data_IF_171331348221
#
_entry.id   IF_171331348221
#
_cell.length_a   1.000
_cell.length_b   1.000
_cell.length_c   1.000
_cell.angle_alpha   90.00
_cell.angle_beta   90.00
_cell.angle_gamma   90.00
#
_symmetry.space_group_name_H-M   'P 1'
#
loop_
_entity.id
_entity.type
_entity.pdbx_description
1 polymer ?
#
# COMPACT_ATOMS: atom_id res chain seq x y z
N UNK A 1 -9.18 16.28 -11.19
CA UNK A 1 -9.17 17.16 -10.30
C UNK A 1 -10.26 16.97 -9.28
N UNK A 2 -9.70 17.55 -7.92
CA UNK A 2 -11.12 17.05 -7.21
C UNK A 2 -12.63 17.48 -6.96
N UNK A 3 -13.33 17.95 -8.16
CA UNK A 3 -14.21 18.43 -8.33
C UNK A 3 -14.58 17.89 -9.51
N UNK A 4 -14.60 16.24 -9.79
CA UNK A 4 -14.83 15.38 -10.70
C UNK A 4 -15.67 14.38 -10.23
N UNK A 5 -15.90 14.28 -9.03
CA UNK A 5 -16.31 13.07 -8.17
C UNK A 5 -17.87 13.16 -8.56
N UNK A 6 -18.57 14.27 -8.34
CA UNK A 6 -19.91 14.34 -8.79
C UNK A 6 -20.42 13.69 -9.89
N UNK A 7 -19.50 13.86 -11.07
CA UNK A 7 -19.38 13.47 -12.04
C UNK A 7 -19.17 12.42 -12.71
N UNK A 8 -18.18 11.75 -11.78
CA UNK A 8 -17.79 9.90 -11.68
C UNK A 8 -18.68 9.34 -11.51
N UNK A 9 -19.33 9.63 -9.81
CA UNK A 9 -20.75 9.06 -9.65
C UNK A 9 -22.17 9.09 -10.37
N UNK A 10 -21.75 10.21 -11.00
CA UNK A 10 -23.19 10.20 -12.17
C UNK A 10 -23.26 9.13 -13.00
N UNK A 11 -21.64 9.21 -13.89
CA UNK A 11 -21.65 8.32 -15.24
C UNK A 11 -21.57 6.78 -14.44
N UNK A 12 -21.34 6.80 -13.24
CA UNK A 12 -21.56 5.11 -12.70
C UNK A 12 -22.89 5.09 -12.36
N UNK A 13 -23.89 5.74 -12.15
CA UNK A 13 -25.13 5.66 -12.13
C UNK A 13 -26.05 5.44 -13.13
N UNK A 14 -25.49 6.25 -14.24
CA UNK A 14 -26.37 6.06 -15.70
C UNK A 14 -26.06 4.85 -16.54
N UNK A 15 -24.72 4.15 -15.75
CA UNK A 15 -24.36 2.49 -16.93
C UNK A 15 -25.54 1.74 -16.67
N UNK A 16 -26.46 1.78 -15.86
CA UNK A 16 -27.80 0.76 -15.59
C UNK A 16 -28.57 1.53 -16.49
N UNK A 17 -28.83 2.53 -16.87
CA UNK A 17 -30.08 3.12 -17.52
C UNK A 17 -29.56 3.02 -18.86
N UNK A 18 -28.41 3.12 -18.92
CA UNK A 18 -27.50 2.44 -20.73
C UNK A 18 -27.40 1.33 -20.82
N UNK A 19 -27.71 0.26 -19.87
CA UNK A 19 -27.73 -0.94 -20.21
C UNK A 19 -26.30 -1.32 -20.41
N UNK A 20 -25.62 -0.68 -19.53
CA UNK A 20 -23.75 -1.02 -19.67
C UNK A 20 -23.84 -1.26 -17.95
N UNK A 21 -22.81 -2.78 -18.04
CA UNK A 21 -22.66 -2.85 -16.70
C UNK A 21 -21.35 -2.35 -16.12
N UNK A 22 -21.36 -1.85 -14.95
CA UNK A 22 -19.45 -1.25 -14.18
C UNK A 22 -19.06 -2.86 -14.24
N UNK A 23 -17.94 -1.85 -14.19
CA UNK A 23 -16.74 -3.06 -14.02
C UNK A 23 -15.67 -2.17 -12.81
N UNK A 24 -14.65 -3.30 -13.00
CA UNK A 24 -13.67 -2.86 -11.81
C UNK A 24 -13.04 -1.61 -12.33
N UNK A 25 -12.73 -0.90 -13.43
CA UNK A 25 -12.54 0.16 -14.04
C UNK A 25 -13.40 1.32 -13.49
N UNK A 26 -14.75 1.40 -13.87
CA UNK A 26 -15.44 2.48 -13.26
C UNK A 26 -15.67 2.37 -12.24
N UNK A 27 -15.97 1.25 -11.34
CA UNK A 27 -15.74 2.01 -9.65
C UNK A 27 -14.32 2.28 -9.41
N UNK A 28 -13.62 1.81 -9.78
CA UNK A 28 -11.47 2.25 -9.59
C UNK A 28 -11.38 3.63 -9.84
N UNK A 29 -12.25 4.34 -11.19
CA UNK A 29 -12.30 6.13 -11.35
C UNK A 29 -13.20 6.75 -10.44
N UNK A 30 -14.31 6.32 -9.80
CA UNK A 30 -15.35 6.67 -8.67
C UNK A 30 -13.85 6.39 -7.39
N UNK A 31 -13.67 5.80 -6.92
CA UNK A 31 -13.25 5.33 -5.64
C UNK A 31 -11.53 7.12 -5.67
N UNK A 32 -10.98 6.85 -6.49
CA UNK A 32 -9.52 7.63 -6.99
C UNK A 32 -10.47 9.02 -7.06
N UNK A 33 -11.56 9.22 -7.72
CA UNK A 33 -12.09 10.59 -7.73
C UNK A 33 -12.51 11.17 -6.34
N UNK A 34 -13.54 10.13 -5.38
CA UNK A 34 -13.63 10.17 -3.88
C UNK A 34 -12.17 10.68 -3.11
N UNK A 35 -11.19 10.07 -3.10
CA UNK A 35 -9.87 9.97 -2.26
C UNK A 35 -9.59 11.32 -2.79
N UNK A 36 -9.49 12.20 -3.95
CA UNK A 36 -8.90 13.42 -4.20
C UNK A 36 -9.45 14.14 -3.90
N UNK A 37 -11.36 14.20 -3.73
CA UNK A 37 -11.88 15.02 -3.48
C UNK A 37 -12.29 15.01 -1.73
N UNK A 38 -11.48 14.22 -0.95
CA UNK A 38 -11.42 13.85 0.91
C UNK A 38 -12.65 13.44 1.31
N UNK A 39 -13.36 13.12 0.14
CA UNK A 39 -14.56 11.94 0.82
C UNK A 39 -14.15 10.33 1.16
N UNK A 40 -13.48 10.13 1.84
CA UNK A 40 -12.95 8.62 1.78
C UNK A 40 -14.09 7.66 2.48
N UNK A 41 -15.02 8.02 3.49
CA UNK A 41 -16.43 7.09 3.29
C UNK A 41 -17.15 6.71 1.69
N UNK A 42 -17.50 7.67 1.09
CA UNK A 42 -17.68 7.32 0.02
C UNK A 42 -16.80 6.46 -1.10
N UNK A 43 -15.40 6.73 -0.87
CA UNK A 43 -14.75 5.96 -1.65
C UNK A 43 -14.70 4.49 -0.94
N UNK A 44 -15.15 4.37 0.16
CA UNK A 44 -15.20 2.76 0.58
C UNK A 44 -16.21 2.46 0.44
N UNK A 45 -17.85 3.25 0.58
CA UNK A 45 -19.08 2.46 0.25
C UNK A 45 -18.64 1.74 -1.44
N UNK A 46 -18.22 2.66 -2.54
CA UNK A 46 -17.47 2.22 -3.80
C UNK A 46 -16.93 0.71 -3.77
N UNK A 47 -16.05 0.89 -2.93
CA UNK A 47 -15.12 -0.40 -3.17
C UNK A 47 -15.98 -1.59 -2.17
N UNK A 48 -17.18 -0.92 -1.33
CA UNK A 48 -17.45 -2.86 -0.88
C UNK A 48 -18.83 -2.66 -1.71
N UNK A 49 -19.25 -1.62 -2.96
CA UNK A 49 -20.39 -1.55 -4.17
C UNK A 49 -19.51 -2.93 -5.14
N UNK A 50 -18.07 -2.64 -5.41
CA UNK A 50 -17.37 -2.86 -6.24
C UNK A 50 -17.39 -4.76 -5.70
N UNK A 51 -17.14 -5.18 -4.64
CA UNK A 51 -17.33 -6.64 -4.68
C UNK A 51 -19.42 -7.25 -4.40
N UNK A 52 -19.99 -6.03 -4.00
CA UNK A 52 -21.49 -6.40 -3.81
C UNK A 52 -21.52 -6.85 -5.18
N UNK A 53 -21.41 -5.67 -6.27
CA UNK A 53 -21.80 -6.29 -7.80
C UNK A 53 -20.69 -7.75 -8.22
N UNK A 54 -19.92 -8.52 -7.10
CA UNK A 54 -19.66 -9.66 -7.86
C UNK A 54 -17.91 -9.23 -8.46
N UNK A 55 -17.79 -8.32 -8.64
CA UNK A 55 -16.18 -7.69 -8.97
C UNK A 55 -14.86 -7.75 -7.95
N UNK A 56 -14.02 -8.81 -8.50
CA UNK A 56 -13.02 -8.92 -7.91
C UNK A 56 -12.37 -7.73 -7.81
N UNK A 57 -11.72 -6.88 -6.73
CA UNK A 57 -11.07 -5.82 -6.37
C UNK A 57 -9.71 -6.30 -6.56
N UNK A 58 -8.89 -5.13 -7.42
CA UNK A 58 -7.76 -5.15 -7.87
C UNK A 58 -6.80 -4.50 -7.19
N UNK A 59 -5.21 -4.75 -7.64
CA UNK A 59 -4.13 -4.28 -6.88
C UNK A 59 -4.64 -2.71 -6.83
N UNK A 60 -4.81 -2.05 -7.92
CA UNK A 60 -5.35 -0.70 -8.17
C UNK A 60 -6.50 -0.48 -6.96
N UNK A 61 -7.62 -0.50 -7.22
CA UNK A 61 -8.68 -0.37 -6.52
C UNK A 61 -8.66 -0.80 -4.93
N UNK A 62 -7.20 -1.74 -4.16
CA UNK A 62 -7.30 -1.72 -2.89
C UNK A 62 -6.24 -0.85 -2.63
N UNK A 63 -5.48 0.21 -3.51
CA UNK A 63 -4.46 0.85 -3.23
C UNK A 63 -4.80 2.27 -3.30
N UNK A 64 -6.56 2.61 -4.24
CA UNK A 64 -7.01 3.59 -4.04
C UNK A 64 -7.85 4.32 -3.09
N UNK A 65 -8.44 2.62 -2.33
CA UNK A 65 -9.09 2.31 -1.58
C UNK A 65 -8.28 3.21 0.05
N UNK A 66 -7.38 2.26 -0.21
CA UNK A 66 -5.92 2.68 0.95
C UNK A 66 -6.03 4.26 1.19
N UNK A 67 -5.60 4.76 -0.40
CA UNK A 67 -4.74 6.15 -0.36
C UNK A 67 -6.31 7.32 0.17
N UNK A 68 -7.18 6.66 -0.25
CA UNK A 68 -8.59 7.55 0.35
C UNK A 68 -8.73 7.49 1.36
N UNK A 69 -8.54 6.57 2.21
CA UNK A 69 -9.39 6.38 3.41
C UNK A 69 -7.79 6.43 4.40
N UNK A 70 -6.65 7.03 3.92
CA UNK A 70 -5.28 7.34 4.86
C UNK A 70 -5.73 8.47 5.41
N UNK A 71 -5.49 8.93 7.32
CA UNK A 71 -4.92 7.80 7.46
C UNK A 71 -5.84 6.95 8.38
N UNK A 72 -6.68 6.81 8.03
CA UNK A 72 -8.09 6.11 9.37
C UNK A 72 -7.49 4.39 9.57
N UNK A 73 -7.86 3.65 11.11
CA UNK A 73 -7.62 3.04 11.31
C UNK A 73 -7.94 1.25 10.19
N UNK A 74 -9.07 1.81 9.35
CA UNK A 74 -9.77 1.42 8.57
C UNK A 74 -8.65 0.67 7.43
N UNK A 75 -7.90 1.14 7.23
CA UNK A 75 -6.55 1.23 6.25
C UNK A 75 -5.94 -0.42 6.28
N UNK A 76 -5.52 -0.75 7.68
CA UNK A 76 -5.05 -2.05 8.08
C UNK A 76 -6.04 -3.04 7.47
N UNK A 77 -7.02 -3.06 8.00
CA UNK A 77 -7.91 -4.23 7.17
C UNK A 77 -8.36 -3.72 5.55
N UNK A 78 -8.06 -2.74 5.34
CA UNK A 78 -8.34 -3.61 3.97
C UNK A 78 -6.83 -3.90 3.29
N UNK A 79 -5.52 -3.29 3.92
CA UNK A 79 -4.45 -4.19 3.51
C UNK A 79 -4.37 -5.26 3.72
N UNK A 80 -4.74 -5.64 4.85
CA UNK A 80 -4.92 -7.32 5.06
C UNK A 80 -5.87 -7.90 4.29
N UNK A 81 -6.88 -7.59 3.63
CA UNK A 81 -7.66 -8.31 2.89
C UNK A 81 -6.97 -8.24 1.54
N UNK A 82 -6.70 -7.19 1.05
CA UNK A 82 -5.86 -7.20 -0.29
C UNK A 82 -4.84 -7.96 -0.05
N UNK A 83 -4.18 -8.59 0.88
CA UNK A 83 -2.98 -9.78 1.24
C UNK A 83 -3.65 -11.06 1.13
N UNK A 84 -4.80 -11.43 1.98
CA UNK A 84 -5.95 -12.48 1.23
C UNK A 84 -6.06 -13.00 0.37
N UNK A 85 -6.68 -11.51 -0.26
CA UNK A 85 -7.06 -11.96 -1.81
C UNK A 85 -6.04 -11.89 -2.96
N UNK A 86 -4.69 -12.05 -2.84
CA UNK A 86 -3.20 -12.06 -3.24
C UNK A 86 -3.26 -10.80 -4.27
N UNK A 87 -3.63 -10.27 -4.03
CA UNK A 87 -3.62 -8.93 -5.09
C UNK A 87 -2.33 -8.14 -5.18
N UNK A 88 -1.19 -9.02 -4.37
CA UNK A 88 0.51 -8.55 -4.58
C UNK A 88 1.28 -9.71 -4.66
N UNK A 89 1.18 -10.42 -5.36
CA UNK A 89 1.54 -11.70 -5.06
C UNK A 89 3.32 -11.79 -5.25
N UNK A 90 3.74 -10.99 -6.05
CA UNK A 90 5.57 -10.52 -6.17
C UNK A 90 5.84 -9.45 -5.36
N UNK A 91 5.09 -8.98 -4.21
CA UNK A 91 5.42 -8.08 -3.32
C UNK A 91 6.38 -8.52 -2.27
N UNK A 92 6.73 -10.01 -1.98
CA UNK A 92 7.93 -10.73 -1.32
C UNK A 92 8.97 -11.61 -2.01
N UNK A 93 9.92 -10.46 -2.08
CA UNK A 93 10.98 -11.04 -3.07
C UNK A 93 11.89 -11.55 -2.17
N UNK A 94 12.90 -12.77 -3.15
CA UNK A 94 13.84 -13.30 -1.96
C UNK A 94 13.60 -13.87 -0.66
N UNK A 95 12.95 -14.71 -0.38
CA UNK A 95 12.11 -15.54 0.30
C UNK A 95 11.66 -14.77 1.76
N UNK A 96 11.49 -13.43 1.25
CA UNK A 96 10.85 -12.81 2.47
C UNK A 96 12.15 -11.56 2.71
N UNK A 97 13.30 -11.15 2.39
CA UNK A 97 14.49 -10.46 2.69
C UNK A 97 14.06 -9.17 1.25
N UNK A 98 13.48 -9.40 0.63
CA UNK A 98 13.47 -7.50 0.32
C UNK A 98 11.51 -7.67 -0.28
N UNK A 99 11.24 -6.75 -0.27
CA UNK A 99 9.72 -6.18 -0.54
C UNK A 99 10.03 -5.15 -1.99
N UNK A 100 9.36 -5.48 -2.84
CA UNK A 100 9.04 -4.86 -4.35
C UNK A 100 7.58 -4.01 -3.91
N UNK A 101 7.65 -2.72 -4.22
CA UNK A 101 6.70 -1.64 -4.37
C UNK A 101 5.96 -1.42 -5.31
N UNK A 102 7.20 -1.95 -6.64
CA UNK A 102 6.40 -0.94 -8.03
C UNK A 102 5.36 -0.88 -8.05
N UNK A 103 4.44 -1.71 -8.05
CA UNK A 103 2.59 -1.49 -8.27
C UNK A 103 1.63 -0.71 -6.92
N UNK A 104 2.45 -0.56 -5.73
CA UNK A 104 2.12 0.28 -4.60
C UNK A 104 1.91 1.63 -5.43
N UNK A 105 0.51 2.27 -4.42
CA UNK A 105 0.31 3.45 -4.24
C UNK A 105 1.72 3.76 -2.91
N UNK A 106 1.34 5.26 -2.59
CA UNK A 106 2.03 5.90 -1.21
C UNK A 106 1.44 4.87 -0.17
N UNK A 107 0.32 5.00 -0.05
CA UNK A 107 -0.44 4.69 0.91
C UNK A 107 -0.37 3.04 1.76
N UNK A 108 -0.50 2.37 0.61
CA UNK A 108 -0.47 0.55 0.05
C UNK A 108 0.84 0.61 0.44
N UNK A 109 2.14 1.29 0.06
CA UNK A 109 3.64 0.90 0.41
C UNK A 109 4.07 1.30 1.62
N UNK A 110 3.65 2.05 2.20
CA UNK A 110 3.53 2.47 3.51
C UNK A 110 3.09 1.47 4.63
N UNK A 111 1.97 0.65 4.45
CA UNK A 111 1.77 0.07 4.68
C UNK A 111 2.86 -1.31 5.07
N UNK A 112 2.62 -1.62 3.45
CA UNK A 112 3.19 -2.91 2.99
C UNK A 112 4.65 -2.87 3.75
N UNK A 113 5.56 -1.82 3.55
CA UNK A 113 6.70 -1.82 4.70
C UNK A 113 6.43 -1.71 6.00
N UNK A 114 5.12 -1.13 6.56
CA UNK A 114 5.17 -1.12 8.26
C UNK A 114 4.82 -3.17 8.50
N UNK A 115 3.78 -3.22 7.47
CA UNK A 115 3.35 -4.71 7.55
C UNK A 115 4.64 -5.92 7.39
N UNK A 116 5.51 -5.74 6.72
CA UNK A 116 6.59 -6.95 6.16
C UNK A 116 8.16 -5.91 7.75
N UNK A 117 7.96 -5.50 8.18
CA UNK A 117 9.25 -5.07 9.13
C UNK A 117 8.54 -5.76 10.38
N UNK A 118 7.06 -5.48 10.52
CA UNK A 118 6.10 -5.89 11.78
C UNK A 118 6.17 -7.15 11.91
N UNK A 119 5.98 -8.12 10.51
CA UNK A 119 5.05 -9.66 11.11
C UNK A 119 6.17 -10.70 9.62
N UNK A 120 6.82 -10.00 8.71
CA UNK A 120 8.19 -10.93 7.65
C UNK A 120 9.76 -11.06 8.66
N UNK A 121 10.01 -9.49 8.94
CA UNK A 121 11.49 -9.27 9.33
C UNK A 121 11.88 -10.02 10.67
N UNK A 122 11.48 -10.21 11.55
CA UNK A 122 11.56 -10.60 12.51
C UNK A 122 11.72 -12.09 12.17
N UNK A 123 10.38 -12.72 11.67
CA UNK A 123 11.41 -14.29 11.28
C UNK A 123 12.15 -14.66 10.72
N UNK A 124 12.57 -13.53 9.41
CA UNK A 124 13.45 -13.75 9.26
C UNK A 124 14.81 -14.02 9.72
N UNK A 125 15.26 -13.04 10.52
CA UNK A 125 16.55 -13.08 11.23
C UNK A 125 16.49 -13.63 12.66
N UNK A 126 15.24 -14.59 12.97
CA UNK A 126 15.39 -16.03 13.89
C UNK A 126 15.87 -17.02 12.92
N UNK A 127 15.88 -17.23 11.84
CA UNK A 127 16.08 -18.06 10.90
C UNK A 127 17.71 -18.38 10.74
N UNK A 128 18.21 -16.91 10.55
CA UNK A 128 20.11 -16.77 9.81
C UNK A 128 20.72 -16.83 11.60
N UNK A 129 20.26 -17.96 12.39
CA UNK A 129 21.54 -17.91 13.46
C UNK A 129 22.96 -18.61 12.69
N UNK A 130 23.54 -17.64 13.03
CA UNK A 130 25.36 -17.46 12.56
C UNK A 130 25.57 -17.40 10.89
N UNK A 131 24.32 -16.68 10.48
CA UNK A 131 25.26 -15.56 9.32
C UNK A 131 24.64 -14.44 9.32
N UNK A 132 25.08 -13.54 8.54
CA UNK A 132 24.92 -12.13 8.33
C UNK A 132 23.64 -12.24 7.37
N UNK A 133 22.82 -11.33 7.64
CA UNK A 133 21.43 -11.18 7.34
C UNK A 133 21.63 -10.81 5.39
N UNK A 134 21.28 -11.57 4.66
CA UNK A 134 20.25 -10.89 3.28
C UNK A 134 20.52 -9.77 3.45
N UNK A 135 21.13 -8.87 3.07
CA UNK A 135 20.60 -6.89 2.79
C UNK A 135 19.38 -7.06 2.68
N UNK A 136 18.15 -6.65 3.81
CA UNK A 136 17.08 -6.33 4.01
C UNK A 136 17.12 -5.09 3.24
N UNK A 137 15.96 -4.88 1.80
CA UNK A 137 15.88 -4.45 0.49
C UNK A 137 14.47 -4.19 0.59
N UNK A 138 14.29 -3.04 0.14
CA UNK A 138 12.85 -2.13 -0.60
C UNK A 138 13.02 -1.50 -1.93
N UNK A 139 12.48 -2.22 -2.77
CA UNK A 139 12.73 -1.86 -4.20
C UNK A 139 10.75 -0.51 -4.27
N UNK A 140 11.76 0.61 -4.11
CA UNK A 140 10.25 1.39 -4.50
C UNK A 140 10.08 1.97 -6.03
N UNK A 141 11.33 1.23 -7.07
CA UNK A 141 10.84 1.38 -8.35
C UNK A 141 10.87 2.85 -8.80
N UNK A 142 11.26 2.99 -9.92
CA UNK A 142 11.23 4.76 -10.44
C UNK A 142 10.01 5.88 -9.66
N UNK A 143 8.86 5.52 -9.00
CA UNK A 143 7.78 5.82 -9.17
C UNK A 143 6.76 5.64 -10.37
N UNK A 144 5.32 5.41 -10.08
CA UNK A 144 4.65 5.14 -11.18
C UNK A 144 4.01 6.37 -11.97
N UNK A 145 4.53 7.71 -11.96
CA UNK A 145 4.58 8.79 -12.68
C UNK A 145 5.11 10.16 -12.38
N UNK A 146 6.91 9.60 -12.76
CA UNK A 146 7.89 10.89 -12.65
C UNK A 146 7.72 11.16 -13.80
N UNK A 147 6.70 11.99 -14.47
CA UNK A 147 6.78 13.08 -15.35
C UNK A 147 8.00 13.93 -14.83
N UNK A 148 9.03 14.37 -16.15
CA UNK A 148 10.19 15.30 -15.28
C UNK A 148 9.56 16.55 -14.91
N UNK A 149 8.69 16.68 -14.97
CA UNK A 149 8.54 18.47 -15.01
C UNK A 149 7.14 18.42 -13.22
N UNK A 150 7.09 17.00 -12.66
CA UNK A 150 6.64 17.47 -11.21
C UNK A 150 7.63 17.82 -10.05
N UNK A 151 7.17 18.42 -8.96
CA UNK A 151 8.02 18.85 -7.97
C UNK A 151 8.35 17.22 -7.10
N UNK A 152 9.55 17.75 -6.19
CA UNK A 152 9.88 16.42 -5.62
C UNK A 152 8.71 16.20 -4.15
N UNK A 153 8.21 15.65 -3.93
CA UNK A 153 7.06 15.45 -2.98
C UNK A 153 6.11 14.20 -3.14
N UNK A 154 5.61 13.89 -3.88
CA UNK A 154 5.06 12.73 -4.60
C UNK A 154 5.86 11.49 -4.89
N UNK A 155 6.92 11.41 -4.05
CA UNK A 155 7.75 10.24 -4.80
C UNK A 155 7.63 8.94 -3.95
N UNK A 156 7.09 7.81 -4.07
CA UNK A 156 6.98 6.54 -3.17
C UNK A 156 8.28 6.20 -2.63
N UNK A 157 9.36 6.62 -3.14
CA UNK A 157 10.52 6.45 -2.43
C UNK A 157 10.54 7.47 -1.17
N UNK A 158 10.61 8.69 -1.31
CA UNK A 158 10.22 9.90 -0.37
C UNK A 158 9.49 9.52 0.68
N UNK A 159 8.10 9.00 0.80
CA UNK A 159 7.44 8.48 1.59
C UNK A 159 7.39 7.73 2.19
N UNK A 160 8.40 6.05 1.74
CA UNK A 160 8.92 5.05 2.31
C UNK A 160 10.03 5.83 3.42
N UNK A 161 10.75 6.41 2.92
CA UNK A 161 12.25 6.88 3.68
C UNK A 161 11.87 7.55 5.17
N UNK A 162 10.47 8.75 4.49
CA UNK A 162 9.84 9.36 6.00
C UNK A 162 9.29 8.68 6.95
N UNK A 163 8.66 7.26 6.62
CA UNK A 163 8.27 6.35 7.53
C UNK A 163 9.27 5.69 8.26
N UNK A 164 10.50 5.34 7.33
CA UNK A 164 11.77 4.43 8.58
C UNK A 164 12.58 5.71 9.28
N UNK A 165 13.04 7.42 8.62
CA UNK A 165 13.04 7.90 9.37
C UNK A 165 12.45 8.41 10.41
N UNK A 166 10.81 8.46 10.82
CA UNK A 166 10.19 8.46 11.83
C UNK A 166 9.79 7.47 12.89
N UNK A 167 10.54 5.95 12.45
CA UNK A 167 10.42 5.36 13.41
C UNK A 167 11.91 4.91 13.43
N UNK A 168 13.37 5.96 13.19
CA UNK A 168 14.23 5.34 13.58
C UNK A 168 15.18 4.63 13.16
N UNK A 169 14.61 3.76 11.73
CA UNK A 169 15.10 2.75 10.91
C UNK A 169 15.92 3.29 9.94
N UNK A 170 17.10 3.04 10.25
CA UNK A 170 18.44 3.60 9.38
C UNK A 170 18.14 2.55 8.03
N UNK A 171 18.23 3.57 7.09
CA UNK A 171 18.48 2.99 5.38
C UNK A 171 19.44 3.90 4.63
N UNK A 172 19.84 2.98 3.09
CA UNK A 172 20.79 4.31 2.54
C UNK A 172 20.49 3.95 0.93
N UNK A 173 20.15 4.54 0.04
CA UNK A 173 20.29 4.61 -1.51
C UNK A 173 21.23 3.69 -2.07
N UNK A 174 21.07 2.88 -2.49
CA UNK A 174 21.77 1.66 -3.20
C UNK A 174 22.42 2.83 -4.36
N UNK A 175 23.68 2.73 -4.71
CA UNK A 175 24.90 3.35 -5.01
C UNK A 175 24.64 3.59 -6.67
N UNK A 176 24.48 2.15 -7.37
CA UNK A 176 23.80 1.77 -8.63
C UNK A 176 22.56 2.12 -9.40
N UNK A 177 21.45 1.70 -8.19
CA UNK A 177 20.25 1.69 -7.97
C UNK A 177 19.28 2.29 -6.93
N UNK A 178 18.81 3.51 -7.89
CA UNK A 178 18.38 4.38 -7.07
C UNK A 178 16.70 4.20 -6.55
N UNK A 179 16.39 3.24 -7.06
CA UNK A 179 15.22 2.97 -6.73
C UNK A 179 15.40 1.80 -5.66
N UNK A 180 16.42 1.14 -5.57
CA UNK A 180 16.40 0.81 -4.18
C UNK A 180 17.22 0.86 -2.94
N UNK A 181 16.31 0.66 -2.06
CA UNK A 181 16.73 1.27 -0.42
C UNK A 181 16.86 -0.09 0.63
N UNK A 182 18.16 0.10 1.35
CA UNK A 182 19.02 -1.10 1.84
C UNK A 182 18.70 -0.66 3.55
N UNK A 183 17.83 -1.62 3.99
CA UNK A 183 17.93 -1.18 5.46
C UNK A 183 18.63 -1.53 6.52
N UNK A 184 19.19 -0.91 7.74
CA UNK A 184 19.85 -1.38 8.67
C UNK A 184 19.51 -1.61 10.02
N UNK A 185 19.20 -2.82 10.05
CA UNK A 185 18.51 -3.32 11.84
C UNK A 185 19.49 -3.98 12.76
N UNK A 186 21.08 -3.42 12.56
CA UNK A 186 21.10 -3.27 13.58
C UNK A 186 21.09 -2.56 14.83
N UNK A 187 21.17 -3.38 15.89
CA UNK A 187 20.49 -3.05 17.19
C UNK A 187 18.83 -2.12 17.25
N UNK A 188 18.09 -2.47 16.26
CA UNK A 188 16.88 -2.58 16.63
C UNK A 188 16.37 -3.12 17.28
N UNK A 189 15.35 -2.93 18.41
CA UNK A 189 14.31 -4.01 19.13
C UNK A 189 13.64 -4.75 18.23
N UNK A 190 13.37 -5.47 17.94
CA UNK A 190 12.14 -6.61 17.35
C UNK A 190 10.69 -6.06 17.90
N UNK A 191 10.65 -5.47 19.45
CA UNK A 191 9.28 -4.91 19.73
C UNK A 191 8.73 -3.67 18.94
N UNK A 192 10.10 -2.88 18.84
CA UNK A 192 9.70 -1.93 18.02
C UNK A 192 9.30 -2.09 16.84
N UNK A 193 9.75 -3.02 16.20
CA UNK A 193 9.42 -3.14 14.77
C UNK A 193 8.07 -4.26 14.46
N UNK A 194 7.70 -4.80 15.44
CA UNK A 194 5.99 -5.43 15.67
C UNK A 194 5.00 -3.97 15.63
N UNK A 195 5.21 -3.27 16.29
CA UNK A 195 4.84 -1.81 16.61
C UNK A 195 4.52 -1.16 15.57
N UNK A 196 4.61 -1.39 14.44
CA UNK A 196 4.63 -0.62 13.22
C UNK A 196 3.41 -0.83 12.56
N UNK A 197 2.67 -1.99 12.95
CA UNK A 197 1.85 -2.89 12.37
C UNK A 197 0.50 -3.64 13.12
N UNK A 198 -0.38 -3.05 13.50
CA UNK A 198 -1.52 -3.71 13.98
C UNK A 198 -1.87 -5.25 13.63
N UNK A 199 -1.51 -6.26 14.36
CA UNK A 199 -1.58 -7.45 14.33
C UNK A 199 -3.61 -7.75 14.46
N UNK A 200 -3.89 -8.35 13.33
CA UNK A 200 -5.11 -8.57 12.92
C UNK A 200 -5.53 -9.66 13.76
N UNK A 201 -4.75 -10.81 14.28
CA UNK A 201 -4.66 -11.40 15.21
C UNK A 201 -4.94 -11.32 16.45
N UNK A 202 -5.13 -9.92 17.22
CA UNK A 202 -5.79 -9.40 18.16
C UNK A 202 -7.15 -8.67 17.94
N UNK A 203 -7.83 -9.72 17.36
CA UNK A 203 -9.64 -9.77 17.67
C UNK A 203 -9.80 -9.62 19.12
N UNK A 204 -9.98 -8.80 19.43
CA UNK A 204 -10.74 -8.45 20.91
C UNK A 204 -11.91 -9.28 20.92
N UNK A 205 -11.56 -10.64 21.48
CA UNK A 205 -12.38 -11.15 21.97
C UNK A 205 -13.41 -9.96 23.26
N UNK A 206 -14.69 -9.81 22.32
CA UNK A 206 -15.99 -9.59 23.15
C UNK A 206 -16.80 -10.44 22.77
#
# INVERSE_FOLDING_TARGET
KGGEWQMALYLLSQMASARVGANEISFSACIKSCGTARIWELALCLFASLRGNQLQPDAASYGQAIDAAWPEAVVFELFDQAMRDQTWPDMLQRGGSGLDLHYHSCGSAILAVSWWLAEVVPKQLTRTLGHEPSSLEVITGWGKSRMPWQPAGSDLQVSVRRLLDERAIPCKIHPQNRGLLQLDLRGIDPRQLRALYPSSAKSPRQ
#
